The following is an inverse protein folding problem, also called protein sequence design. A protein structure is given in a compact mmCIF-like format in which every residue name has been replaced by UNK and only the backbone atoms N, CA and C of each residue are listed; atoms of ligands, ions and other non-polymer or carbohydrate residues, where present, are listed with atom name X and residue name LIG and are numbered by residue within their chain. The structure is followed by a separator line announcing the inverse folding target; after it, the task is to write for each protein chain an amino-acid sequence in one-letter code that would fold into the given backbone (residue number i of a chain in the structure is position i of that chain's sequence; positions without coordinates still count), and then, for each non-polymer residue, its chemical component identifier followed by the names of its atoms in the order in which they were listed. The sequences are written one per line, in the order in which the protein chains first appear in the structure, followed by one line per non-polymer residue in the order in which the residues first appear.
data_IF_427212099108
#
_entry.id   IF_427212099108
#
_cell.length_a   1.000
_cell.length_b   1.000
_cell.length_c   1.000
_cell.angle_alpha   90.00
_cell.angle_beta   90.00
_cell.angle_gamma   90.00
#
_symmetry.space_group_name_H-M   'P 1'
#
loop_
_entity.id
_entity.type
_entity.pdbx_description
1 polymer ?
#
# COMPACT_ATOMS: atom_id res chain seq x y z
N UNK A 1 23.49 12.76 -55.04
CA UNK A 1 23.09 13.61 -53.75
C UNK A 1 22.15 12.81 -53.63
N UNK A 2 22.05 12.34 -52.23
CA UNK A 2 21.17 12.18 -51.29
C UNK A 2 20.92 10.35 -50.98
N UNK A 3 21.33 9.89 -50.25
CA UNK A 3 21.01 8.51 -49.38
C UNK A 3 19.58 8.89 -48.92
N UNK A 4 18.75 7.76 -48.81
CA UNK A 4 17.75 7.39 -48.04
C UNK A 4 17.65 6.02 -48.07
N UNK A 5 18.53 5.11 -46.74
CA UNK A 5 17.87 3.89 -46.69
C UNK A 5 17.02 3.31 -45.77
N UNK A 6 15.93 2.80 -45.72
CA UNK A 6 15.67 1.56 -44.82
C UNK A 6 15.15 1.24 -43.53
N UNK A 7 14.26 1.42 -43.45
CA UNK A 7 13.59 0.70 -41.91
C UNK A 7 13.95 1.11 -40.46
N UNK A 8 13.55 1.74 -39.79
CA UNK A 8 12.95 1.62 -37.72
C UNK A 8 12.00 1.44 -37.70
N UNK A 9 11.16 0.79 -37.55
CA UNK A 9 10.58 0.05 -36.64
C UNK A 9 11.34 -0.64 -35.43
N UNK A 10 11.25 -0.03 -34.35
CA UNK A 10 12.08 -0.83 -32.96
C UNK A 10 10.91 -1.46 -32.48
N UNK A 11 10.50 -2.10 -32.75
CA UNK A 11 9.75 -3.09 -31.67
C UNK A 11 10.66 -3.42 -30.01
N UNK A 12 10.11 -2.76 -29.52
CA UNK A 12 11.14 -2.81 -27.90
C UNK A 12 10.46 -4.57 -27.63
N UNK A 13 11.73 -5.38 -28.36
CA UNK A 13 11.83 -6.99 -27.64
C UNK A 13 11.24 -6.96 -26.26
N UNK A 14 10.34 -8.06 -26.35
CA UNK A 14 10.06 -8.59 -25.10
C UNK A 14 11.18 -9.45 -24.81
N UNK A 15 11.77 -8.98 -23.60
CA UNK A 15 12.61 -9.82 -22.54
C UNK A 15 11.68 -10.91 -22.59
N UNK A 16 12.13 -11.98 -23.37
CA UNK A 16 12.36 -13.52 -23.00
C UNK A 16 12.03 -14.46 -21.38
N UNK A 17 11.01 -14.83 -21.20
CA UNK A 17 10.33 -14.99 -20.41
C UNK A 17 11.74 -16.68 -19.86
N UNK A 18 12.27 -17.06 -20.48
CA UNK A 18 12.99 -18.02 -20.09
C UNK A 18 14.50 -18.04 -20.23
N UNK A 19 14.91 -16.87 -19.53
CA UNK A 19 16.11 -17.25 -18.89
C UNK A 19 16.46 -17.62 -17.53
N UNK A 20 15.95 -19.09 -17.52
CA UNK A 20 16.28 -20.41 -16.73
C UNK A 20 17.32 -20.21 -16.50
N UNK A 21 18.13 -20.40 -15.13
CA UNK A 21 19.12 -20.46 -14.70
C UNK A 21 19.52 -22.49 -15.15
N UNK A 22 20.08 -22.31 -16.15
CA UNK A 22 20.86 -23.64 -15.94
C UNK A 22 22.13 -23.84 -15.53
N UNK A 23 22.28 -24.07 -14.57
CA UNK A 23 22.94 -24.13 -13.73
C UNK A 23 23.26 -25.92 -14.31
N UNK A 24 24.39 -26.22 -15.22
CA UNK A 24 24.58 -27.19 -15.86
C UNK A 24 25.37 -28.22 -14.46
N UNK A 25 25.02 -29.25 -13.79
CA UNK A 25 26.02 -29.93 -13.26
C UNK A 25 26.62 -30.89 -14.57
N UNK A 26 27.74 -30.08 -15.04
CA UNK A 26 29.44 -30.65 -15.34
C UNK A 26 30.49 -31.21 -14.81
N UNK A 27 30.45 -32.51 -14.23
CA UNK A 27 31.62 -32.78 -13.56
C UNK A 27 32.63 -33.22 -14.68
N UNK A 28 33.49 -32.12 -14.88
CA UNK A 28 34.52 -32.52 -15.85
C UNK A 28 36.11 -31.86 -15.35
N UNK A 29 36.83 -32.85 -15.03
CA UNK A 29 38.41 -32.66 -14.42
C UNK A 29 39.54 -32.05 -15.13
N UNK A 30 39.75 -30.98 -15.10
CA UNK A 30 41.11 -30.38 -15.84
C UNK A 30 41.73 -30.13 -15.03
N UNK A 31 42.71 -30.29 -14.77
CA UNK A 31 44.22 -29.28 -13.91
C UNK A 31 44.52 -28.11 -14.91
N UNK A 32 44.45 -27.05 -14.35
CA UNK A 32 45.09 -25.86 -14.25
C UNK A 32 44.69 -24.79 -13.25
N UNK A 33 45.37 -24.30 -13.00
CA UNK A 33 45.99 -23.04 -12.13
C UNK A 33 45.27 -21.80 -12.71
N UNK A 34 43.73 -21.50 -12.56
CA UNK A 34 43.29 -20.12 -12.38
C UNK A 34 42.12 -20.58 -11.53
N UNK A 35 42.70 -20.03 -9.52
CA UNK A 35 41.45 -20.08 -9.20
C UNK A 35 40.14 -18.86 -9.40
N UNK A 36 39.38 -19.07 -10.42
CA UNK A 36 37.99 -19.47 -10.59
C UNK A 36 37.44 -19.24 -9.45
N UNK A 37 37.64 -18.20 -8.60
CA UNK A 37 36.27 -17.93 -7.42
C UNK A 37 34.94 -17.71 -7.93
N UNK A 38 34.14 -18.97 -8.26
CA UNK A 38 33.13 -19.57 -8.18
C UNK A 38 31.87 -18.70 -7.27
N UNK A 39 31.26 -17.12 -7.14
CA UNK A 39 30.39 -17.15 -6.30
C UNK A 39 28.99 -18.15 -6.37
N UNK A 40 28.79 -18.66 -5.55
CA UNK A 40 27.54 -19.84 -5.36
C UNK A 40 26.52 -18.37 -5.07
N UNK A 41 25.43 -18.41 -6.19
CA UNK A 41 23.97 -17.54 -6.08
C UNK A 41 23.09 -18.55 -5.57
N UNK A 42 22.55 -18.40 -4.38
CA UNK A 42 21.40 -18.89 -3.91
C UNK A 42 20.11 -18.01 -4.51
N UNK A 43 19.29 -18.41 -4.83
CA UNK A 43 17.61 -17.60 -4.41
C UNK A 43 17.23 -17.62 -3.53
N UNK A 44 16.74 -15.95 -2.95
CA UNK A 44 15.92 -16.25 -2.10
C UNK A 44 14.50 -16.31 -2.02
N UNK A 45 13.91 -17.38 -0.78
CA UNK A 45 13.10 -17.26 -0.62
C UNK A 45 11.89 -15.96 -0.37
N UNK A 46 10.90 -16.36 -0.84
CA UNK A 46 9.95 -15.09 -0.12
C UNK A 46 9.57 -15.00 1.46
N UNK A 47 9.78 -16.11 1.97
CA UNK A 47 9.28 -16.31 3.48
C UNK A 47 11.11 -16.11 4.18
N UNK A 48 11.66 -15.44 3.54
CA UNK A 48 13.02 -14.70 3.89
C UNK A 48 12.78 -13.70 4.17
N UNK A 49 12.06 -12.62 3.19
CA UNK A 49 11.51 -11.25 2.91
C UNK A 49 11.22 -10.52 3.94
N UNK A 50 10.44 -10.97 5.07
CA UNK A 50 10.34 -10.68 6.29
C UNK A 50 11.47 -10.22 7.35
N UNK A 51 12.84 -11.37 7.17
CA UNK A 51 13.89 -11.22 8.48
C UNK A 51 14.76 -9.64 7.86
N UNK A 52 15.02 -9.76 6.13
CA UNK A 52 15.52 -8.63 5.27
C UNK A 52 14.55 -7.20 6.05
N UNK A 53 13.30 -7.21 5.29
CA UNK A 53 12.87 -5.58 5.77
C UNK A 53 12.93 -5.50 7.30
N UNK A 54 13.43 -6.63 8.16
CA UNK A 54 13.76 -6.09 9.71
C UNK A 54 15.30 -5.84 9.91
N UNK A 55 16.15 -6.43 9.17
CA UNK A 55 17.23 -5.57 9.09
C UNK A 55 17.73 -4.46 8.35
N UNK A 56 16.75 -4.01 7.48
CA UNK A 56 16.52 -2.67 6.88
C UNK A 56 15.69 -1.42 7.78
N UNK A 57 14.64 -2.29 8.91
CA UNK A 57 14.44 -1.04 9.61
C UNK A 57 12.72 -1.00 9.25
N UNK A 58 12.33 -1.85 8.33
CA UNK A 58 11.02 -1.94 7.75
C UNK A 58 10.09 -2.89 8.66
N UNK A 59 9.86 -2.61 10.14
CA UNK A 59 9.12 -2.96 11.40
C UNK A 59 7.61 -3.36 10.80
N UNK A 60 7.36 -2.42 10.39
CA UNK A 60 5.78 -2.66 9.97
C UNK A 60 5.41 -3.60 8.96
N UNK A 61 6.41 -3.25 7.53
CA UNK A 61 6.08 -3.91 6.53
C UNK A 61 6.45 -5.64 6.77
N UNK A 62 7.47 -5.68 7.77
CA UNK A 62 7.85 -7.19 8.15
C UNK A 62 6.48 -7.67 8.82
N UNK A 63 5.68 -7.44 9.66
CA UNK A 63 4.69 -7.44 10.61
C UNK A 63 3.23 -7.82 9.58
N UNK A 64 3.34 -7.02 8.46
CA UNK A 64 2.44 -7.21 7.55
C UNK A 64 2.25 -8.60 6.89
N UNK A 65 3.61 -8.86 6.51
CA UNK A 65 4.35 -9.39 6.08
C UNK A 65 3.87 -10.82 6.35
N UNK A 66 4.80 -11.52 8.28
CA UNK A 66 4.64 -11.97 9.15
C UNK A 66 2.84 -12.39 9.41
N UNK A 67 2.16 -11.53 9.26
CA UNK A 67 0.38 -12.17 9.04
C UNK A 67 -0.08 -12.16 8.03
N UNK A 68 0.50 -12.12 6.96
CA UNK A 68 0.32 -12.67 5.64
C UNK A 68 0.54 -13.89 5.64
N UNK A 69 1.62 -14.59 5.71
CA UNK A 69 2.15 -15.91 5.79
C UNK A 69 1.87 -16.82 6.82
N UNK A 70 1.38 -16.53 7.88
CA UNK A 70 0.50 -16.94 9.39
C UNK A 70 -0.92 -17.21 8.87
N UNK A 71 -1.47 -16.17 8.19
CA UNK A 71 -3.15 -16.22 7.71
C UNK A 71 -3.17 -17.55 7.18
N UNK A 72 -4.56 -17.96 7.08
CA UNK A 72 -5.15 -19.18 6.29
C UNK A 72 -5.24 -18.60 4.42
N UNK A 73 -4.92 -19.57 4.00
CA UNK A 73 -4.86 -19.40 2.00
C UNK A 73 -5.98 -19.04 2.15
N UNK A 74 -6.35 -17.31 1.69
CA UNK A 74 -6.87 -16.55 1.04
C UNK A 74 -6.54 -15.54 0.24
N UNK A 75 -7.01 -15.37 -1.28
CA UNK A 75 -7.34 -14.30 -2.33
C UNK A 75 -8.08 -13.64 -2.13
N UNK A 76 -7.46 -12.26 -2.07
CA UNK A 76 -8.58 -11.24 -2.04
C UNK A 76 -9.19 -11.42 -3.20
N UNK A 77 -10.66 -11.04 -3.37
CA UNK A 77 -11.46 -11.01 -4.42
C UNK A 77 -10.90 -9.73 -5.45
N UNK A 78 -10.42 -10.02 -6.34
CA UNK A 78 -10.44 -8.38 -7.49
C UNK A 78 -11.57 -7.49 -7.26
N UNK A 79 -12.83 -8.19 -7.33
CA UNK A 79 -13.55 -7.02 -7.37
C UNK A 79 -13.97 -5.96 -6.00
N UNK A 80 -12.94 -6.34 -4.84
CA UNK A 80 -12.86 -5.66 -3.85
C UNK A 80 -11.45 -4.80 -3.85
N UNK A 81 -10.84 -5.13 -4.66
CA UNK A 81 -9.88 -4.08 -5.00
C UNK A 81 -10.45 -2.71 -6.00
N UNK A 82 -11.59 -3.07 -7.26
CA UNK A 82 -12.06 -2.33 -7.74
C UNK A 82 -13.07 -1.50 -6.73
N UNK A 83 -13.25 -1.94 -5.36
CA UNK A 83 -14.42 -1.14 -4.53
C UNK A 83 -15.91 -2.05 -4.87
N UNK A 84 -16.04 -2.60 -6.09
CA UNK A 84 -17.64 -2.90 -6.70
C UNK A 84 -17.87 -3.98 -5.40
N UNK A 85 -17.93 -4.89 -4.87
CA UNK A 85 -18.24 -6.27 -4.00
C UNK A 85 -17.54 -6.18 -2.87
N UNK A 86 -16.83 -5.06 -2.29
CA UNK A 86 -16.44 -5.02 -1.02
C UNK A 86 -17.41 -4.85 0.19
N UNK A 87 -17.55 -5.79 1.15
CA UNK A 87 -18.59 -5.80 1.71
C UNK A 87 -18.40 -4.26 2.88
N UNK A 88 -19.69 -3.73 3.37
CA UNK A 88 -19.33 -2.91 3.85
C UNK A 88 -18.58 -3.01 5.30
N UNK A 89 -17.63 -1.90 5.78
CA UNK A 89 -16.46 -1.82 6.50
C UNK A 89 -16.71 -2.83 8.16
N UNK A 90 -18.26 -2.70 8.38
CA UNK A 90 -18.61 -3.01 9.76
C UNK A 90 -18.70 -5.06 9.33
N UNK A 91 -18.84 -5.52 8.40
CA UNK A 91 -18.86 -6.73 7.88
C UNK A 91 -18.06 -7.44 7.44
N UNK A 92 -16.82 -6.55 7.15
CA UNK A 92 -15.22 -7.41 6.78
C UNK A 92 -15.04 -8.12 8.29
N UNK A 93 -14.74 -9.57 8.26
CA UNK A 93 -14.36 -10.80 9.05
C UNK A 93 -12.84 -9.84 9.61
N UNK A 94 -12.64 -10.50 10.75
CA UNK A 94 -11.43 -9.87 11.78
C UNK A 94 -10.33 -10.60 10.76
N UNK A 95 -10.20 -11.80 10.70
CA UNK A 95 -9.14 -12.62 9.91
C UNK A 95 -8.51 -11.47 8.71
N UNK A 96 -9.56 -11.20 8.14
CA UNK A 96 -9.82 -10.21 6.65
C UNK A 96 -9.44 -8.79 6.69
N UNK A 97 -9.49 -8.33 8.39
CA UNK A 97 -8.90 -7.16 8.85
C UNK A 97 -7.61 -6.90 9.42
N UNK A 98 -6.64 -5.80 9.33
CA UNK A 98 -5.58 -5.88 9.70
C UNK A 98 -6.29 -4.19 10.72
N UNK A 99 -6.18 -4.15 11.97
CA UNK A 99 -6.78 -3.13 12.74
C UNK A 99 -5.56 -2.53 13.84
N UNK A 100 -4.56 -3.05 13.83
CA UNK A 100 -3.64 -2.95 15.17
C UNK A 100 -1.88 -2.41 14.39
N UNK A 101 -1.53 -2.82 13.02
CA UNK A 101 -0.23 -2.52 12.87
C UNK A 101 0.22 -1.40 12.40
N UNK A 102 -1.33 -0.63 11.56
CA UNK A 102 -0.48 0.47 11.12
C UNK A 102 -1.40 1.93 11.83
N UNK A 103 -0.80 2.37 12.46
CA UNK A 103 -1.48 3.74 13.36
C UNK A 103 -1.07 4.66 13.38
N UNK A 104 -2.22 5.92 12.74
CA UNK A 104 -2.02 7.19 12.45
C UNK A 104 -0.64 7.98 13.32
N UNK A 105 -0.34 7.99 14.50
CA UNK A 105 0.86 8.39 14.99
C UNK A 105 1.98 7.67 14.36
N UNK A 106 1.84 6.71 13.75
CA UNK A 106 3.26 5.96 13.06
C UNK A 106 3.52 6.84 11.39
N UNK A 107 1.71 6.74 10.69
CA UNK A 107 1.96 6.78 9.45
C UNK A 107 2.37 8.66 9.16
N UNK A 108 1.87 9.10 10.15
CA UNK A 108 2.15 10.66 10.76
C UNK A 108 3.83 11.11 11.04
N UNK A 109 4.46 10.22 11.21
CA UNK A 109 5.82 10.44 11.17
C UNK A 109 6.70 10.66 9.88
N UNK A 110 6.05 10.28 8.65
CA UNK A 110 6.50 10.43 7.80
C UNK A 110 5.95 12.36 6.44
N UNK A 111 7.01 12.31 6.47
CA UNK A 111 6.85 14.24 6.26
C UNK A 111 5.96 14.19 5.04
N UNK A 112 6.08 13.28 3.93
CA UNK A 112 5.12 13.00 2.94
C UNK A 112 3.83 12.88 3.02
N UNK A 113 3.32 12.40 4.18
CA UNK A 113 2.35 12.28 4.67
C UNK A 113 1.20 12.97 5.17
N UNK A 114 2.03 13.81 6.22
CA UNK A 114 1.90 15.12 6.93
C UNK A 114 1.28 16.03 5.99
N UNK A 115 1.76 16.47 5.14
CA UNK A 115 1.52 17.40 3.94
C UNK A 115 -0.20 17.16 3.85
N UNK A 116 -0.27 15.84 3.36
CA UNK A 116 -1.62 15.25 2.28
C UNK A 116 -2.67 15.50 4.01
N UNK A 117 -2.25 14.85 4.53
CA UNK A 117 -3.03 14.68 5.96
C UNK A 117 -3.57 16.70 6.06
N UNK A 118 -2.80 17.08 6.17
CA UNK A 118 -2.99 18.96 6.32
C UNK A 118 -4.23 19.26 5.20
N UNK A 119 -3.46 18.67 3.81
CA UNK A 119 -4.54 19.16 2.73
C UNK A 119 -5.89 18.64 3.15
N UNK A 120 -5.95 17.41 3.87
CA UNK A 120 -7.18 16.73 4.03
C UNK A 120 -8.17 17.50 4.90
N UNK A 121 -7.28 17.63 5.79
CA UNK A 121 -8.16 18.23 6.84
C UNK A 121 -8.63 19.95 6.88
N UNK A 122 -7.68 20.74 5.67
CA UNK A 122 -7.98 21.89 5.92
C UNK A 122 -8.84 22.46 4.78
N UNK A 123 -8.84 21.43 3.74
CA UNK A 123 -9.48 21.92 2.92
C UNK A 123 -10.27 20.86 2.01
N UNK A 124 -9.62 19.57 1.95
CA UNK A 124 -10.62 18.27 0.93
C UNK A 124 -11.86 18.17 1.81
N UNK A 125 -11.81 17.74 3.09
CA UNK A 125 -12.64 17.61 3.99
C UNK A 125 -14.16 18.56 3.83
N UNK A 126 -13.84 20.02 3.95
CA UNK A 126 -14.70 20.95 3.49
C UNK A 126 -14.89 21.49 2.53
N UNK A 127 -14.70 20.94 1.40
CA UNK A 127 -15.12 20.66 -0.11
C UNK A 127 -16.41 20.78 -0.25
N UNK A 128 -17.46 21.64 -1.73
CA UNK A 128 -18.31 20.98 -1.87
C UNK A 128 -18.59 19.67 -2.30
N UNK A 129 -17.15 18.75 -3.02
CA UNK A 129 -17.54 17.35 -2.92
C UNK A 129 -18.07 16.69 -1.33
N UNK A 130 -17.01 17.13 -0.17
CA UNK A 130 -16.80 16.51 0.92
C UNK A 130 -18.09 17.26 1.84
N UNK A 131 -18.92 17.90 1.50
CA UNK A 131 -20.38 17.98 1.95
C UNK A 131 -20.76 17.82 1.38
N UNK A 132 -21.45 17.62 0.02
CA UNK A 132 -22.48 16.06 -0.47
C UNK A 132 -22.39 15.05 0.20
N UNK A 133 -21.22 14.78 0.21
CA UNK A 133 -21.45 13.08 0.62
C UNK A 133 -21.37 13.32 2.31
N UNK A 134 -21.49 14.13 3.18
CA UNK A 134 -21.71 14.41 4.20
C UNK A 134 -23.58 14.40 4.49
N UNK A 135 -24.05 15.10 3.24
CA UNK A 135 -25.85 14.80 3.15
C UNK A 135 -25.73 13.83 2.65
N UNK A 136 -25.41 12.95 1.90
CA UNK A 136 -25.09 11.52 1.72
C UNK A 136 -25.68 10.33 2.43
N UNK A 137 -24.40 10.92 3.67
CA UNK A 137 -24.28 9.93 4.21
C UNK A 137 -25.93 10.13 5.97
N UNK A 138 -26.14 11.51 5.93
CA UNK A 138 -27.19 12.01 6.76
C UNK A 138 -28.71 11.24 6.59
N UNK A 139 -28.69 11.40 5.19
CA UNK A 139 -29.77 11.02 4.72
C UNK A 139 -30.29 9.33 4.67
N UNK A 140 -28.99 8.64 4.28
CA UNK A 140 -28.41 7.21 4.18
C UNK A 140 -28.59 6.80 5.73
N UNK A 141 -28.35 7.43 7.03
CA UNK A 141 -28.59 7.16 8.00
C UNK A 141 -30.27 7.46 9.07
N UNK A 142 -30.86 8.31 8.06
CA UNK A 142 -32.21 8.41 7.87
C UNK A 142 -32.78 9.74 8.55
N UNK A 143 -32.10 10.80 8.33
CA UNK A 143 -31.88 11.91 9.06
C UNK A 143 -32.79 12.66 7.61
N UNK A 144 -34.64 13.53 8.10
CA UNK A 144 -34.69 13.75 6.87
C UNK A 144 -34.67 15.74 6.68
N UNK A 145 -33.65 16.15 7.51
CA UNK A 145 -33.10 17.32 7.06
C UNK A 145 -34.21 18.12 8.32
N UNK A 146 -34.86 17.82 9.15
CA UNK A 146 -36.04 18.80 9.58
C UNK A 146 -35.15 18.31 11.21
N UNK A 147 -35.19 19.39 12.47
CA UNK A 147 -35.14 19.22 13.99
C UNK A 147 -33.01 19.46 13.48
N UNK A 148 -32.85 18.85 14.89
CA UNK A 148 -31.30 19.15 14.90
C UNK A 148 -30.77 17.29 15.02
N UNK A 149 -29.59 16.78 14.67
CA UNK A 149 -29.05 15.87 14.12
C UNK A 149 -27.98 15.14 14.79
N UNK A 150 -27.57 14.49 15.38
CA UNK A 150 -26.26 14.37 15.88
C UNK A 150 -25.56 13.19 15.12
N UNK A 151 -24.25 13.78 14.42
CA UNK A 151 -23.75 13.24 13.51
C UNK A 151 -22.57 12.52 14.08
N UNK A 152 -22.36 11.34 14.33
CA UNK A 152 -21.55 10.72 15.40
C UNK A 152 -21.93 10.47 16.65
N UNK A 153 -21.14 9.44 17.35
CA UNK A 153 -20.93 8.50 18.35
C UNK A 153 -20.10 9.72 19.43
N UNK A 154 -20.74 9.41 20.56
CA UNK A 154 -19.94 10.42 22.01
C UNK A 154 -20.12 9.55 22.78
N UNK A 155 -18.90 9.46 23.97
CA UNK A 155 -19.20 9.02 24.91
C UNK A 155 -19.87 10.00 25.93
N UNK A 156 -19.81 9.79 27.68
CA UNK A 156 -20.55 10.85 28.12
C UNK A 156 -19.64 12.17 28.53
N UNK A 157 -18.39 12.45 27.91
CA UNK A 157 -17.77 13.46 28.02
C UNK A 157 -17.79 14.24 26.99
N UNK A 158 -18.36 13.82 25.93
CA UNK A 158 -18.23 14.24 24.74
C UNK A 158 -17.12 14.02 23.31
N UNK A 159 -16.73 12.83 23.80
CA UNK A 159 -15.29 12.20 23.04
C UNK A 159 -15.74 11.23 22.19
N UNK A 160 -15.59 11.67 20.34
CA UNK A 160 -15.98 10.72 19.97
C UNK A 160 -15.32 9.18 20.18
N UNK A 161 -16.33 8.07 19.58
CA UNK A 161 -16.08 6.99 20.05
C UNK A 161 -16.30 6.01 19.05
N UNK A 162 -16.05 6.09 18.26
CA UNK A 162 -16.45 5.82 16.45
C UNK A 162 -15.22 5.15 15.62
N UNK A 163 -15.13 3.88 15.32
CA UNK A 163 -14.39 3.22 14.81
C UNK A 163 -13.74 3.46 13.43
N UNK A 164 -13.10 2.98 13.13
CA UNK A 164 -12.20 3.49 11.30
C UNK A 164 -13.38 2.61 10.11
N UNK A 165 -13.72 1.56 11.03
CA UNK A 165 -15.01 0.80 10.34
C UNK A 165 -16.25 1.16 10.12
N UNK A 166 -16.67 1.82 11.43
CA UNK A 166 -17.75 3.11 11.32
C UNK A 166 -17.42 4.18 10.96
N UNK A 167 -16.56 4.62 10.52
CA UNK A 167 -15.81 5.65 10.06
C UNK A 167 -16.61 5.58 8.66
N UNK A 168 -15.54 4.63 8.07
CA UNK A 168 -15.76 4.29 6.33
C UNK A 168 -17.24 3.64 5.73
N UNK A 169 -17.81 3.26 6.74
CA UNK A 169 -19.62 2.86 6.62
C UNK A 169 -20.29 3.88 6.62
N UNK A 170 -20.61 5.16 7.66
CA UNK A 170 -21.48 5.96 7.98
C UNK A 170 -21.05 7.61 7.86
N UNK A 171 -19.55 7.48 8.04
CA UNK A 171 -18.93 9.28 8.59
C UNK A 171 -17.94 9.80 7.24
N UNK A 172 -17.78 8.77 6.40
CA UNK A 172 -16.65 9.40 5.72
C UNK A 172 -17.05 9.99 4.55
N UNK A 173 -16.48 11.15 4.37
CA UNK A 173 -16.45 11.82 3.69
C UNK A 173 -15.75 12.78 2.12
N UNK A 174 -14.22 12.36 2.74
CA UNK A 174 -13.65 12.68 1.71
C UNK A 174 -11.74 11.36 1.96
N UNK A 175 -11.32 11.47 0.65
CA UNK A 175 -10.05 11.06 0.87
C UNK A 175 -9.23 12.26 -0.22
N UNK A 176 -7.93 11.72 0.41
CA UNK A 176 -6.66 11.97 -0.73
C UNK A 176 -5.52 10.81 -1.05
N UNK A 177 -5.38 10.57 -1.63
CA UNK A 177 -3.98 9.38 -1.89
C UNK A 177 -2.84 10.17 -1.24
N UNK A 178 -1.80 9.28 -0.39
CA UNK A 178 -0.69 9.61 -0.18
C UNK A 178 0.46 9.13 -0.66
N UNK A 179 1.53 8.95 -0.50
CA UNK A 179 3.21 8.10 -1.26
C UNK A 179 3.07 8.26 -2.60
N UNK A 180 1.97 8.58 -3.66
CA UNK A 180 1.66 8.99 -5.06
C UNK A 180 2.89 8.54 -5.35
N UNK A 181 3.76 8.04 -5.96
CA UNK A 181 5.09 7.82 -6.58
C UNK A 181 5.72 8.45 -8.15
N UNK A 182 6.35 9.86 -8.28
CA UNK A 182 6.63 9.98 -9.70
C UNK A 182 7.35 8.96 -9.72
N UNK A 183 7.76 8.65 -11.24
CA UNK A 183 8.60 7.48 -11.98
C UNK A 183 9.84 7.27 -11.48
N UNK A 184 10.16 7.65 -10.59
CA UNK A 184 11.34 7.41 -9.59
C UNK A 184 11.75 6.19 -8.55
N UNK A 185 10.77 5.07 -8.60
CA UNK A 185 10.22 4.18 -7.62
C UNK A 185 11.17 3.98 -6.93
N UNK A 186 12.68 4.14 -7.19
CA UNK A 186 13.52 3.50 -6.52
C UNK A 186 14.21 4.84 -5.32
N UNK A 187 14.34 5.96 -5.28
CA UNK A 187 14.65 6.71 -4.90
C UNK A 187 14.64 6.60 -3.14
N UNK A 188 13.19 6.84 -2.72
CA UNK A 188 13.06 6.39 -0.73
C UNK A 188 11.93 5.48 -1.16
N UNK A 189 12.97 3.98 -0.81
CA UNK A 189 12.24 2.76 -0.23
C UNK A 189 12.58 2.93 1.40
N UNK A 190 11.31 2.77 1.70
CA UNK A 190 11.39 3.25 3.27
C UNK A 190 10.15 2.06 3.68
N UNK A 191 9.78 1.59 5.43
CA UNK A 191 9.11 0.91 5.79
C UNK A 191 7.35 0.98 5.65
N UNK A 192 6.97 2.65 4.82
CA UNK A 192 6.07 2.52 4.58
C UNK A 192 5.61 2.50 2.90
N UNK A 193 6.47 2.51 2.42
CA UNK A 193 6.70 1.98 0.86
C UNK A 193 6.09 0.53 0.69
N UNK A 194 6.89 -0.36 1.67
CA UNK A 194 6.92 -1.52 1.78
C UNK A 194 5.05 -2.31 2.89
N UNK A 195 4.75 -1.22 3.59
CA UNK A 195 3.50 -1.55 3.99
C UNK A 195 2.15 -0.96 3.52
N UNK A 196 2.33 -0.04 2.72
CA UNK A 196 1.28 0.38 2.48
C UNK A 196 1.46 1.54 0.84
N UNK A 197 2.83 0.97 0.17
CA UNK A 197 2.75 1.64 -1.25
C UNK A 197 2.32 2.87 -0.70
N UNK A 198 1.23 3.03 -2.17
CA UNK A 198 -0.16 3.84 -2.73
C UNK A 198 -0.70 3.89 -1.59
N UNK A 199 -1.69 4.40 -0.69
CA UNK A 199 -2.79 4.20 0.47
C UNK A 199 -3.60 5.32 0.45
N UNK A 200 -4.62 5.32 1.09
CA UNK A 200 -5.72 6.45 1.01
C UNK A 200 -6.13 7.25 2.76
N UNK A 201 -5.84 8.38 2.61
CA UNK A 201 -6.05 9.08 3.83
C UNK A 201 -7.33 9.31 3.29
N UNK A 202 -8.06 9.03 4.63
CA UNK A 202 -9.82 9.01 4.61
C UNK A 202 -10.29 10.17 5.99
N UNK A 203 -11.12 11.08 5.60
CA UNK A 203 -11.72 11.61 6.48
C UNK A 203 -13.26 11.53 6.85
N UNK A 204 -13.99 11.73 7.84
CA UNK A 204 -15.07 12.14 8.57
C UNK A 204 -15.27 13.31 9.53
N UNK A 205 -16.42 14.23 9.15
CA UNK A 205 -16.96 14.97 9.67
C UNK A 205 -17.94 14.57 11.11
N UNK A 206 -17.40 15.29 12.30
CA UNK A 206 -19.03 14.58 13.04
C UNK A 206 -19.30 16.01 13.96
N UNK A 207 -20.65 15.77 14.18
CA UNK A 207 -21.20 17.21 14.44
C UNK A 207 -22.74 17.12 15.03
N UNK A 208 -23.42 18.45 14.88
CA UNK A 208 -24.69 18.19 14.77
C UNK A 208 -25.35 19.36 13.35
N UNK A 209 -26.01 18.21 12.93
CA UNK A 209 -26.94 18.57 11.87
C UNK A 209 -28.36 19.35 12.42
N UNK A 210 -28.72 20.38 10.97
CA UNK A 210 -29.59 20.98 11.73
C UNK A 210 -29.99 22.12 10.45
N UNK A 211 -31.61 22.32 10.61
CA UNK A 211 -31.98 23.41 9.54
C UNK A 211 -32.09 24.76 10.64
N UNK A 212 -31.72 25.55 9.87
CA UNK A 212 -31.94 26.46 11.02
C UNK A 212 -33.20 27.44 10.27
N UNK A 213 -32.70 28.83 10.97
CA UNK A 213 -34.58 29.52 10.86
C UNK A 213 -34.63 30.31 9.34
N UNK A 214 -33.19 30.29 8.69
CA UNK A 214 -33.46 30.89 7.31
C UNK A 214 -33.50 29.37 6.40
N UNK A 215 -34.25 28.32 6.99
CA UNK A 215 -34.77 27.35 6.03
C UNK A 215 -33.99 26.47 5.45
N UNK A 216 -32.27 26.98 5.82
CA UNK A 216 -31.15 25.89 4.66
C UNK A 216 -30.88 25.13 5.98
N UNK A 217 -29.93 24.18 5.34
CA UNK A 217 -29.33 22.79 6.61
C UNK A 217 -28.32 23.23 6.90
N UNK A 218 -27.53 23.15 8.03
CA UNK A 218 -25.81 23.12 8.32
C UNK A 218 -25.61 22.00 8.95
N UNK A 219 -24.09 22.08 8.88
CA UNK A 219 -23.41 21.00 10.07
C UNK A 219 -22.68 21.74 10.74
N UNK A 220 -22.53 21.83 12.08
CA UNK A 220 -21.89 22.25 13.40
C UNK A 220 -21.07 21.04 13.51
N UNK A 221 -19.89 21.57 12.88
CA UNK A 221 -18.83 20.12 12.99
C UNK A 221 -18.32 20.66 14.47
N UNK A 222 -17.95 19.42 15.18
CA UNK A 222 -16.82 19.15 16.56
C UNK A 222 -15.33 18.55 16.58
N UNK A 223 -15.59 17.07 15.39
CA UNK A 223 -14.51 16.55 15.66
C UNK A 223 -14.43 16.41 13.70
N UNK A 224 -13.45 16.49 13.25
CA UNK A 224 -12.79 15.52 12.29
C UNK A 224 -11.69 14.41 12.38
N UNK A 225 -12.24 13.36 12.22
CA UNK A 225 -11.86 11.90 12.47
C UNK A 225 -10.74 11.52 10.59
N UNK A 226 -9.52 10.88 10.93
CA UNK A 226 -8.77 10.89 9.51
C UNK A 226 -8.29 9.35 9.95
N UNK A 227 -8.13 8.54 9.25
CA UNK A 227 -7.71 7.09 9.31
C UNK A 227 -7.40 6.53 7.89
N UNK A 228 -6.33 5.71 7.69
CA UNK A 228 -6.12 5.11 6.51
C UNK A 228 -6.79 4.01 6.22
N UNK A 229 -7.07 3.75 5.08
CA UNK A 229 -7.83 2.33 4.34
C UNK A 229 -6.79 1.96 3.23
N UNK A 230 -6.01 1.05 3.66
CA UNK A 230 -5.59 -0.08 2.25
C UNK A 230 -5.75 -1.33 2.49
N UNK A 231 -5.14 -2.36 1.31
CA UNK A 231 -5.70 -3.70 0.87
C UNK A 231 -3.82 -4.37 1.11
N UNK A 232 -3.68 -5.34 1.62
CA UNK A 232 -2.47 -6.04 1.59
C UNK A 232 -2.44 -7.00 1.16
N UNK A 233 -1.89 -7.41 -0.33
CA UNK A 233 -2.63 -8.27 -0.65
C UNK A 233 -1.42 -8.72 -2.26
N UNK A 234 -1.27 -10.24 -2.45
CA UNK A 234 -0.49 -10.46 -3.55
C UNK A 234 -1.29 -10.99 -5.15
N UNK A 235 -2.33 -10.03 -5.51
CA UNK A 235 -3.36 -10.72 -6.67
C UNK A 235 -2.69 -9.63 -8.06
N UNK A 236 -2.88 -10.52 -9.07
CA UNK A 236 -2.39 -9.66 -10.48
C UNK A 236 -3.45 -8.79 -10.90
N UNK A 237 -2.99 -7.49 -10.86
CA UNK A 237 -4.13 -6.69 -11.73
C UNK A 237 -4.18 -6.40 -12.94
N UNK A 238 -5.47 -6.74 -13.66
CA UNK A 238 -5.54 -7.12 -14.93
C UNK A 238 -4.70 -8.08 -15.64
N UNK A 239 -4.23 -8.98 -14.78
CA UNK A 239 -3.63 -10.64 -15.32
C UNK A 239 -2.10 -9.71 -15.29
N UNK A 240 -1.59 -8.62 -15.23
CA UNK A 240 -0.43 -8.32 -15.07
C UNK A 240 0.77 -8.84 -13.70
N UNK A 241 1.56 -10.07 -13.97
CA UNK A 241 2.06 -10.30 -12.54
C UNK A 241 3.00 -8.80 -12.15
N UNK A 242 2.48 -8.74 -10.88
CA UNK A 242 3.58 -7.18 -10.81
C UNK A 242 5.40 -7.18 -9.88
N UNK A 243 5.72 -6.69 -10.42
CA UNK A 243 7.15 -6.76 -9.65
C UNK A 243 7.30 -5.80 -8.58
N UNK A 244 7.96 -6.82 -7.58
CA UNK A 244 8.02 -6.43 -6.27
C UNK A 244 9.55 -5.87 -6.03
N UNK A 245 9.79 -6.06 -6.68
CA UNK A 245 11.79 -5.78 -6.27
C UNK A 245 12.60 -6.55 -6.16
N UNK A 246 14.17 -5.91 -6.26
CA UNK A 246 14.87 -7.32 -6.74
C UNK A 246 15.48 -7.42 -4.86
N UNK A 247 15.28 -8.37 -4.23
CA UNK A 247 15.44 -8.74 -2.93
C UNK A 247 16.59 -9.31 -2.52
N UNK A 248 17.68 -9.23 -1.49
CA UNK A 248 18.33 -9.97 -0.77
C UNK A 248 18.02 -10.04 0.75
N UNK A 249 19.41 -11.14 1.51
CA UNK A 249 19.14 -11.37 2.86
C UNK A 249 19.16 -10.00 3.43
N UNK A 250 19.63 -9.13 2.89
CA UNK A 250 19.93 -7.98 3.45
C UNK A 250 19.00 -7.05 3.15
N UNK A 251 17.99 -6.89 2.43
CA UNK A 251 16.70 -6.20 2.32
C UNK A 251 16.92 -5.87 1.04
N UNK A 252 15.60 -4.90 0.36
CA UNK A 252 15.43 -4.54 -1.36
C UNK A 252 16.83 -3.85 -1.90
N UNK A 253 16.78 -4.24 -3.03
CA UNK A 253 17.98 -3.61 -3.53
C UNK A 253 17.40 -1.88 -4.41
N UNK A 254 18.33 -0.68 -3.90
CA UNK A 254 17.97 0.98 -4.24
C UNK A 254 18.45 0.88 -5.56
N UNK A 255 18.06 1.73 -6.42
CA UNK A 255 18.34 2.09 -7.52
C UNK A 255 19.61 2.26 -8.18
N UNK A 256 20.40 2.61 -7.09
CA UNK A 256 21.98 2.27 -7.63
C UNK A 256 22.75 0.96 -7.39
N UNK A 257 21.91 0.28 -6.41
CA UNK A 257 22.20 -1.11 -6.48
C UNK A 257 21.90 -1.84 -7.55
N UNK A 258 20.61 -1.97 -8.46
CA UNK A 258 20.17 -2.21 -9.34
C UNK A 258 21.34 -1.93 -10.66
N UNK A 259 21.48 -0.70 -10.70
CA UNK A 259 22.37 -0.09 -11.75
C UNK A 259 23.97 -1.17 -11.55
N UNK A 260 24.30 -1.38 -10.54
CA UNK A 260 25.51 -1.54 -10.36
C UNK A 260 25.41 -3.21 -10.54
N UNK A 261 24.21 -3.84 -10.85
CA UNK A 261 23.78 -5.16 -10.94
C UNK A 261 23.65 -5.53 -12.12
N UNK A 262 23.12 -4.45 -13.20
CA UNK A 262 23.13 -4.65 -14.81
C UNK A 262 24.63 -4.59 -14.59
N UNK A 263 25.24 -3.44 -14.55
CA UNK A 263 27.00 -3.26 -14.62
C UNK A 263 27.59 -4.38 -14.90
N UNK A 264 27.56 -5.20 -13.69
CA UNK A 264 28.09 -6.17 -12.57
C UNK A 264 27.56 -7.45 -13.91
N UNK A 265 26.87 -7.63 -14.74
CA UNK A 265 26.12 -8.83 -15.84
C UNK A 265 27.22 -8.58 -16.53
N UNK A 266 27.45 -7.50 -17.21
CA UNK A 266 28.55 -6.81 -18.12
C UNK A 266 30.27 -7.11 -18.04
N UNK A 267 30.53 -7.50 -16.51
CA UNK A 267 31.98 -7.93 -16.49
C UNK A 267 31.78 -8.77 -14.88
N UNK A 268 32.31 -10.03 -15.24
CA UNK A 268 32.68 -11.08 -14.47
C UNK A 268 34.05 -10.35 -13.13
N UNK A 269 34.69 -9.59 -13.17
CA UNK A 269 35.63 -8.93 -11.62
C UNK A 269 34.69 -8.16 -11.08
N UNK A 270 33.45 -7.63 -11.59
CA UNK A 270 32.38 -6.48 -11.21
C UNK A 270 31.53 -7.09 -10.40
N UNK A 271 31.34 -8.70 -10.92
CA UNK A 271 29.85 -9.61 -10.40
C UNK A 271 30.33 -9.97 -9.12
N UNK A 272 31.89 -10.42 -9.08
CA UNK A 272 32.27 -10.75 -7.70
C UNK A 272 32.41 -9.59 -6.68
N UNK A 273 32.53 -8.58 -6.57
CA UNK A 273 32.71 -7.08 -6.35
C UNK A 273 31.52 -7.10 -5.60
N UNK A 274 30.00 -7.16 -6.49
CA UNK A 274 28.45 -6.83 -6.24
C UNK A 274 28.19 -7.96 -5.20
N UNK A 275 28.57 -9.45 -5.51
CA UNK A 275 27.70 -10.54 -4.63
C UNK A 275 28.70 -10.37 -3.58
N UNK A 276 29.93 -9.79 -3.08
CA UNK A 276 30.51 -9.70 -1.93
C UNK A 276 29.59 -8.42 -1.31
N UNK A 277 28.84 -7.74 -1.90
CA UNK A 277 28.70 -6.34 -1.29
C UNK A 277 26.77 -6.47 -1.03
N UNK A 278 26.40 -7.35 -1.34
CA UNK A 278 24.78 -7.28 -1.60
C UNK A 278 24.83 -8.61 -1.03
N UNK A 279 25.24 -9.67 -0.88
CA UNK A 279 25.00 -11.07 -0.21
C UNK A 279 24.69 -11.82 -1.08
N UNK A 280 25.07 -13.39 -1.25
CA UNK A 280 24.89 -14.36 -1.89
C UNK A 280 23.68 -14.81 -2.34
N UNK A 281 22.51 -14.59 -1.46
CA UNK A 281 20.73 -14.71 -1.59
C UNK A 281 20.40 -13.18 -2.39
N UNK A 282 19.90 -13.94 -3.69
CA UNK A 282 18.85 -12.78 -4.74
C UNK A 282 17.66 -13.63 -5.14
N UNK A 283 16.51 -12.64 -5.66
CA UNK A 283 15.80 -13.08 -6.03
C UNK A 283 14.88 -11.55 -6.87
N UNK A 284 14.59 -11.74 -7.65
CA UNK A 284 13.52 -10.97 -8.38
C UNK A 284 12.16 -11.33 -7.91
N UNK A 285 11.48 -10.49 -7.05
CA UNK A 285 9.86 -10.78 -6.20
C UNK A 285 9.16 -10.32 -6.94
N UNK A 286 7.86 -11.35 -7.38
CA UNK A 286 6.88 -10.89 -8.41
C UNK A 286 5.70 -11.23 -7.49
N UNK A 287 4.13 -11.14 -7.80
CA UNK A 287 2.95 -11.39 -7.03
C UNK A 287 2.66 -12.94 -6.88
N UNK A 288 3.36 -13.45 -8.22
CA UNK A 288 3.22 -14.83 -8.44
C UNK A 288 4.36 -15.29 -7.32
N UNK A 289 5.01 -15.16 -6.80
CA UNK A 289 6.54 -15.46 -6.07
C UNK A 289 5.25 -16.48 -4.52
N UNK A 290 4.53 -15.00 -4.73
CA UNK A 290 3.31 -15.11 -3.12
C UNK A 290 2.18 -16.24 -3.59
N UNK A 291 1.57 -16.29 -4.66
CA UNK A 291 0.81 -16.68 -4.87
C UNK A 291 1.03 -18.02 -4.73
N UNK A 292 2.07 -18.91 -5.49
CA UNK A 292 2.82 -20.19 -5.29
C UNK A 292 2.89 -20.44 -3.86
N UNK A 293 3.27 -19.67 -3.11
CA UNK A 293 3.47 -19.80 -2.04
C UNK A 293 2.22 -20.42 -0.88
N UNK A 294 1.16 -19.82 -1.66
CA UNK A 294 -0.55 -19.30 -1.04
C UNK A 294 -0.61 -20.86 -1.38
N UNK A 295 -0.68 -21.51 -2.82
CA UNK A 295 -1.17 -22.64 -3.38
C UNK A 295 -0.34 -23.53 -2.75
N UNK A 296 0.88 -23.77 -2.38
CA UNK A 296 1.87 -24.93 -1.99
C UNK A 296 1.97 -24.85 -0.76
N UNK A 297 1.28 -24.01 0.52
CA UNK A 297 1.42 -24.16 1.55
C UNK A 297 -0.20 -24.18 2.35
N UNK A 298 -1.10 -23.95 1.86
CA UNK A 298 -2.50 -23.57 2.04
C UNK A 298 -2.56 -22.68 3.20
N UNK A 299 -1.44 -21.33 3.10
CA UNK A 299 -1.09 -20.67 3.79
C UNK A 299 -0.54 -18.71 3.14
N UNK A 300 -1.17 -17.76 3.76
CA UNK A 300 -1.09 -16.77 2.89
C UNK A 300 -2.34 -15.95 2.80
N UNK A 301 -2.71 -15.11 3.32
CA UNK A 301 -4.13 -14.67 3.87
C UNK A 301 -3.91 -12.84 3.15
N UNK A 302 -4.54 -12.67 2.18
CA UNK A 302 -4.81 -11.37 2.23
C UNK A 302 -5.56 -10.29 3.28
N UNK A 303 -5.41 -9.24 3.58
CA UNK A 303 -6.41 -8.36 3.97
C UNK A 303 -6.34 -7.03 3.86
N UNK A 304 -7.71 -6.81 4.59
CA UNK A 304 -8.17 -5.12 4.57
C UNK A 304 -6.83 -4.09 5.69
N UNK A 305 -6.25 -3.05 5.31
CA UNK A 305 -6.02 -1.97 6.48
C UNK A 305 -6.58 -1.43 6.47
N UNK A 306 -7.40 -1.39 8.40
CA UNK A 306 -7.63 -0.19 8.88
C UNK A 306 -6.79 0.78 9.89
N UNK A 307 -6.48 1.78 9.74
CA UNK A 307 -5.68 2.30 10.81
C UNK A 307 -6.94 2.49 12.29
N UNK A 308 -6.04 2.63 12.90
CA UNK A 308 -6.69 3.94 14.44
C UNK A 308 -7.27 5.41 13.53
N UNK A 309 -8.52 5.77 14.43
CA UNK A 309 -8.68 7.11 13.68
C UNK A 309 -8.13 7.97 14.92
N UNK A 310 -7.38 8.99 13.84
CA UNK A 310 -6.87 10.38 14.55
C UNK A 310 -7.83 11.53 14.80
N UNK A 311 -8.50 11.41 16.23
CA UNK A 311 -9.48 12.85 16.29
C UNK A 311 -9.05 14.25 16.57
N UNK A 312 -9.56 14.95 15.53
CA UNK A 312 -8.93 16.41 16.44
C UNK A 312 -10.17 17.04 16.22
N UNK A 313 -10.23 18.02 17.47
CA UNK A 313 -11.34 18.36 17.85
C UNK A 313 -11.38 20.10 16.99
N UNK A 314 -11.98 20.45 15.99
CA UNK A 314 -12.17 21.11 14.72
C UNK A 314 -13.76 21.64 14.83
N UNK A 315 -14.07 23.11 15.23
CA UNK A 315 -15.42 23.63 15.32
C UNK A 315 -15.63 24.40 14.06
N UNK A 316 -16.55 24.19 13.42
CA UNK A 316 -16.96 25.38 12.01
C UNK A 316 -18.51 25.06 11.75
N UNK A 317 -19.29 26.11 11.42
CA UNK A 317 -20.74 25.52 10.45
C UNK A 317 -20.40 25.88 8.82
N UNK A 318 -21.13 24.86 8.66
CA UNK A 318 -21.16 24.67 7.12
C UNK A 318 -22.43 24.34 6.58
N UNK A 319 -22.69 24.98 5.45
CA UNK A 319 -24.19 24.79 4.36
C UNK A 319 -23.65 23.73 3.88
N UNK A 320 -24.96 22.43 4.00
CA UNK A 320 -24.98 21.85 3.37
C UNK A 320 -25.90 21.95 2.25
N UNK A 321 -25.72 21.71 0.90
CA UNK A 321 -26.56 21.44 0.05
C UNK A 321 -27.35 20.51 0.09
N UNK A 322 -28.70 20.39 0.79
CA UNK A 322 -29.54 19.27 1.42
C UNK A 322 -30.65 18.84 0.34
N UNK A 323 -30.97 19.58 -0.74
CA UNK A 323 -31.94 19.47 -1.71
C UNK A 323 -31.24 18.96 -3.07
#
# INVERSE_FOLDING_TARGET
MGLSSANRNASLGILDKNAQFIVSEAKTKLKERNASSSVEVTPLQVTEIPAAMRKMGWKRSAKLLDRWFSSPAWAMPESWKSGRDMPKALYIPSEHCDEETIKMSWVLNYPRVKEKFDELITTRAYSPAGLRQVVKRLKALGWDGRGAYTFGRYNIIGRPVVSAREMEQYYQNNFIAACTFPYNIFDTLDDMYGALGTFNLKTGLLGTAFRDIDNKVYLDTRYIGVYVKDTFEFINNNGSDQFLGVWTDNGILTRGKFILMTTSQLNESAKKYYYQLIGNKIAKIHNSDFQHYRDKNNKGGDFVILSDVLWIKQSGRYRLDWD
#
